data_IF_786376041191
#
_entry.id   IF_786376041191
#
_cell.length_a   1.000
_cell.length_b   1.000
_cell.length_c   1.000
_cell.angle_alpha   90.00
_cell.angle_beta   90.00
_cell.angle_gamma   90.00
#
_symmetry.space_group_name_H-M   'P 1'
#
loop_
_entity.id
_entity.type
_entity.pdbx_description
1 polymer ?
#
# COMPACT_ATOMS: atom_id res chain seq x y z
N UNK A 1 22.61 3.03 -3.32
CA UNK A 1 21.45 3.92 -2.71
C UNK A 1 21.12 3.72 -1.26
N UNK A 2 21.21 4.03 -0.40
CA UNK A 2 21.10 3.62 0.98
C UNK A 2 19.21 3.63 1.16
N UNK A 3 18.98 2.57 1.12
CA UNK A 3 17.30 2.40 1.54
C UNK A 3 17.44 1.88 2.67
N UNK A 4 17.02 2.83 3.79
CA UNK A 4 16.87 2.81 5.35
C UNK A 4 15.81 1.61 5.08
N UNK A 5 16.20 0.64 6.20
CA UNK A 5 15.09 -0.43 6.45
C UNK A 5 14.10 0.30 6.60
N UNK A 6 12.83 0.08 6.93
CA UNK A 6 11.90 0.62 7.64
C UNK A 6 11.72 -0.54 9.35
N UNK A 7 11.89 0.21 10.65
CA UNK A 7 11.60 0.11 11.36
C UNK A 7 10.50 0.52 12.12
N UNK A 8 9.95 -1.09 13.30
CA UNK A 8 8.44 -0.86 13.99
C UNK A 8 8.31 0.21 14.92
N UNK A 9 9.33 0.71 15.51
CA UNK A 9 9.34 1.60 16.69
C UNK A 9 9.21 3.21 15.56
N UNK A 10 10.05 2.70 14.46
CA UNK A 10 10.20 3.83 13.86
C UNK A 10 9.15 4.92 12.94
N UNK A 11 8.19 3.81 12.92
CA UNK A 11 7.05 4.03 12.07
C UNK A 11 6.16 5.53 11.68
N UNK A 12 6.03 6.00 13.41
CA UNK A 12 5.87 7.34 13.83
C UNK A 12 6.45 8.58 13.28
N UNK A 13 7.95 8.53 13.33
CA UNK A 13 8.54 8.95 13.06
C UNK A 13 8.73 9.82 11.43
N UNK A 14 8.00 8.61 10.93
CA UNK A 14 8.18 9.15 9.78
C UNK A 14 7.14 10.33 8.96
N UNK A 15 8.10 10.75 7.78
CA UNK A 15 7.45 12.08 7.40
C UNK A 15 6.16 11.71 6.37
N UNK A 16 5.04 12.55 7.20
CA UNK A 16 3.83 12.24 6.89
C UNK A 16 3.75 12.84 5.14
N UNK A 17 2.71 12.39 4.25
CA UNK A 17 2.69 12.49 3.01
C UNK A 17 3.56 12.30 2.50
N UNK A 18 4.58 11.21 2.81
CA UNK A 18 5.43 10.37 1.70
C UNK A 18 5.54 9.32 1.68
N UNK A 19 5.54 8.36 0.31
CA UNK A 19 6.17 6.90 0.53
C UNK A 19 7.51 6.95 0.81
N UNK A 20 7.43 5.83 1.64
CA UNK A 20 8.66 4.91 2.50
C UNK A 20 9.08 3.55 1.96
N UNK A 21 10.15 3.34 1.45
CA UNK A 21 10.28 1.96 0.88
C UNK A 21 11.22 1.03 1.90
N UNK A 22 10.83 0.21 2.03
CA UNK A 22 10.87 -1.07 3.06
C UNK A 22 12.30 -2.30 2.58
N UNK A 23 12.17 -2.08 1.13
CA UNK A 23 13.07 -3.18 0.22
C UNK A 23 11.93 -4.41 -0.07
N UNK A 24 12.57 -5.00 -0.93
CA UNK A 24 12.04 -6.47 -1.47
C UNK A 24 11.07 -5.81 -2.00
N UNK A 25 10.54 -4.69 -3.08
CA UNK A 25 8.96 -4.22 -3.31
C UNK A 25 8.15 -3.44 -2.25
N UNK A 26 8.42 -3.99 -0.80
CA UNK A 26 7.35 -3.19 0.37
C UNK A 26 7.89 -1.94 0.68
N UNK A 27 7.16 -0.96 0.59
CA UNK A 27 7.01 0.12 1.20
C UNK A 27 5.70 0.79 1.73
N UNK A 28 5.73 1.64 2.48
CA UNK A 28 4.46 2.30 3.15
C UNK A 28 4.17 3.48 2.60
N UNK A 29 2.73 3.93 2.44
CA UNK A 29 2.71 5.34 1.92
C UNK A 29 1.90 6.01 3.42
N UNK A 30 2.15 7.27 3.65
CA UNK A 30 1.69 7.57 4.65
C UNK A 30 0.93 8.94 4.00
N UNK A 31 -0.74 9.41 4.46
CA UNK A 31 -1.14 10.18 3.27
C UNK A 31 -1.26 11.47 4.66
N UNK A 32 -1.23 12.76 4.32
CA UNK A 32 -0.80 14.16 4.65
C UNK A 32 -1.32 14.06 5.97
N UNK A 33 -3.10 12.99 6.18
CA UNK A 33 -3.39 13.24 7.38
C UNK A 33 -2.94 11.95 8.38
N UNK A 34 -2.02 11.46 8.05
CA UNK A 34 -1.26 10.31 9.04
C UNK A 34 -1.56 8.89 8.76
N UNK A 35 -2.66 9.34 7.74
CA UNK A 35 -3.07 7.43 8.11
C UNK A 35 -2.10 6.72 6.96
N UNK A 36 -1.97 5.59 7.79
CA UNK A 36 -0.88 4.59 7.14
C UNK A 36 -0.86 3.71 6.77
N UNK A 37 -0.41 3.34 4.90
CA UNK A 37 -1.12 2.10 4.28
C UNK A 37 -0.13 1.11 3.30
N UNK A 38 0.27 -0.24 3.88
CA UNK A 38 1.00 -0.72 3.33
C UNK A 38 0.92 -1.10 1.88
N UNK A 39 2.12 -0.75 0.91
CA UNK A 39 2.22 -1.22 -0.23
C UNK A 39 2.96 -1.95 -1.17
N UNK A 40 2.87 -3.11 -1.58
CA UNK A 40 3.53 -3.84 -2.61
C UNK A 40 3.79 -3.39 -4.03
N UNK A 41 4.88 -3.55 -4.46
CA UNK A 41 5.11 -3.05 -5.62
C UNK A 41 5.78 -4.17 -6.53
N UNK A 42 5.62 -4.83 -7.37
CA UNK A 42 6.16 -5.83 -8.08
C UNK A 42 5.44 -5.54 -10.02
N UNK A 43 6.44 -6.41 -10.39
CA UNK A 43 6.25 -6.36 -12.03
C UNK A 43 6.15 -7.78 -12.44
N UNK A 44 4.94 -7.84 -13.44
CA UNK A 44 4.59 -8.95 -13.68
C UNK A 44 4.27 -8.56 -14.99
N UNK A 45 4.77 -9.94 -15.86
CA UNK A 45 4.86 -9.61 -17.48
C UNK A 45 5.21 -8.43 -18.08
N UNK A 46 6.37 -7.93 -17.54
CA UNK A 46 6.97 -6.02 -17.71
C UNK A 46 5.81 -5.05 -17.66
N UNK A 47 4.89 -5.22 -16.75
CA UNK A 47 4.19 -3.98 -15.98
C UNK A 47 4.32 -3.99 -14.96
N UNK A 48 4.67 -2.98 -14.16
CA UNK A 48 4.84 -2.53 -12.81
C UNK A 48 3.19 -2.46 -12.06
N UNK A 49 2.83 -3.05 -11.47
CA UNK A 49 1.63 -3.16 -10.61
C UNK A 49 2.24 -2.71 -9.12
N UNK A 50 0.75 -1.98 -8.30
CA UNK A 50 1.14 -1.87 -7.15
C UNK A 50 -0.25 -2.46 -6.31
N UNK A 51 0.14 -3.21 -5.54
CA UNK A 51 -0.99 -3.84 -4.90
C UNK A 51 -1.03 -3.11 -2.85
N UNK A 52 -2.04 -3.11 -2.45
CA UNK A 52 -2.56 -2.71 -1.14
C UNK A 52 -2.00 -3.88 0.04
N UNK A 53 -1.05 -3.81 0.86
CA UNK A 53 -1.29 -4.92 1.55
C UNK A 53 -2.32 -4.68 2.94
N UNK A 54 -2.91 -3.84 3.08
CA UNK A 54 -3.85 -3.20 4.20
C UNK A 54 -3.24 -2.32 4.99
N UNK A 55 -3.61 -1.44 6.23
CA UNK A 55 -3.51 -0.60 7.21
C UNK A 55 -2.21 -1.16 8.24
N UNK A 56 -1.80 0.03 8.51
CA UNK A 56 -0.48 -0.02 9.57
C UNK A 56 -1.46 -1.31 11.23
N UNK A 57 -2.54 -0.76 11.20
CA UNK A 57 -3.33 -1.87 12.50
C UNK A 57 -3.90 -2.91 11.76
N UNK A 58 -4.08 -3.15 10.56
CA UNK A 58 -4.26 -4.34 10.31
C UNK A 58 -3.09 -5.54 10.15
N UNK A 59 -1.90 -4.76 9.34
CA UNK A 59 -0.67 -5.81 9.52
C UNK A 59 0.75 -5.13 10.17
N UNK A 60 1.74 -5.56 11.00
CA UNK A 60 2.62 -5.42 10.99
C UNK A 60 3.77 -5.53 10.13
N UNK A 61 4.95 -4.49 10.43
CA UNK A 61 5.91 -4.56 9.66
C UNK A 61 6.53 -6.00 9.31
N UNK A 62 6.50 -7.02 10.21
CA UNK A 62 6.88 -8.55 9.92
C UNK A 62 6.20 -9.42 8.80
N UNK A 63 4.86 -9.55 9.32
CA UNK A 63 3.54 -9.47 8.29
C UNK A 63 4.00 -8.74 7.11
N UNK A 64 3.92 -7.68 6.94
CA UNK A 64 4.05 -7.13 5.59
C UNK A 64 5.04 -7.58 4.79
N UNK A 65 6.40 -8.09 5.67
CA UNK A 65 7.80 -8.10 5.07
C UNK A 65 7.44 -10.04 4.31
N UNK A 66 6.75 -10.79 5.26
CA UNK A 66 6.06 -12.47 4.75
C UNK A 66 5.63 -12.04 3.65
N UNK A 67 4.79 -11.34 4.01
CA UNK A 67 3.94 -11.12 2.34
C UNK A 67 4.50 -10.68 1.09
N UNK A 68 5.79 -9.77 1.46
CA UNK A 68 6.20 -9.31 0.00
C UNK A 68 7.08 -10.57 -0.31
N UNK A 69 7.81 -10.98 0.44
CA UNK A 69 8.46 -11.90 0.22
C UNK A 69 7.96 -13.18 -0.56
N UNK A 70 6.11 -13.60 0.33
CA UNK A 70 5.35 -14.68 -0.34
C UNK A 70 5.03 -14.12 -1.70
N UNK A 71 4.53 -12.68 -1.56
CA UNK A 71 3.94 -12.22 -3.14
C UNK A 71 5.15 -12.02 -4.25
N UNK A 72 6.88 -11.72 -3.86
CA UNK A 72 7.72 -11.71 -4.81
C UNK A 72 8.51 -13.32 -4.94
N UNK A 73 7.86 -14.25 -4.44
CA UNK A 73 8.08 -15.39 -5.15
C UNK A 73 6.95 -16.06 -6.19
N UNK A 74 5.49 -15.63 -5.69
CA UNK A 74 4.49 -15.93 -6.76
C UNK A 74 4.86 -15.44 -8.00
N UNK A 75 5.03 -14.34 -8.04
CA UNK A 75 5.84 -13.00 -9.16
C UNK A 75 7.14 -13.89 -10.15
N UNK A 76 7.76 -14.31 -9.63
CA UNK A 76 8.91 -15.48 -9.51
C UNK A 76 8.83 -16.21 -10.90
N UNK A 77 7.23 -17.28 -10.06
CA UNK A 77 6.99 -18.17 -10.23
C UNK A 77 5.75 -18.21 -11.66
N UNK A 78 5.91 -17.14 -12.19
CA UNK A 78 4.74 -16.52 -13.18
C UNK A 78 3.32 -16.44 -12.64
N UNK A 79 2.94 -16.51 -11.33
CA UNK A 79 1.88 -16.41 -10.81
C UNK A 79 1.54 -15.04 -10.79
N UNK A 80 -0.01 -14.56 -10.23
CA UNK A 80 -0.22 -13.43 -10.36
C UNK A 80 -0.50 -13.13 -8.86
N UNK A 81 0.21 -12.13 -7.91
CA UNK A 81 -0.32 -12.42 -6.70
C UNK A 81 -1.65 -11.65 -6.55
N UNK A 82 -2.22 -10.61 -7.20
CA UNK A 82 -3.70 -10.45 -6.59
C UNK A 82 -4.48 -11.06 -6.27
N UNK A 83 -4.71 -12.91 -6.98
CA UNK A 83 -5.38 -13.36 -6.30
C UNK A 83 -5.21 -14.27 -5.72
N UNK A 84 -3.89 -14.38 -5.33
CA UNK A 84 -3.68 -15.09 -3.43
C UNK A 84 -3.29 -13.96 -2.37
N UNK A 85 -3.64 -12.82 -2.51
CA UNK A 85 -3.96 -11.80 -1.15
C UNK A 85 -5.01 -12.53 -0.81
N UNK A 86 -5.24 -12.73 0.97
CA UNK A 86 -6.43 -13.24 1.26
C UNK A 86 -6.67 -11.66 1.42
N UNK A 87 -7.31 -11.72 0.47
CA UNK A 87 -8.23 -10.23 0.76
C UNK A 87 -8.86 -9.82 1.88
N UNK A 88 -8.63 -8.96 2.74
CA UNK A 88 -8.75 -8.71 3.77
C UNK A 88 -10.00 -8.22 3.51
N UNK A 89 -10.95 -8.94 4.38
CA UNK A 89 -12.51 -9.63 4.03
C UNK A 89 -12.75 -8.27 3.86
N UNK A 90 -13.88 -7.38 2.80
CA UNK A 90 -14.69 -6.05 2.90
C UNK A 90 -15.51 -6.15 4.75
N UNK A 91 -15.39 -7.73 5.11
CA UNK A 91 -16.23 -7.74 6.42
C UNK A 91 -15.61 -6.66 7.73
N UNK A 92 -16.08 -5.63 7.63
CA UNK A 92 -15.78 -4.61 8.74
C UNK A 92 -15.09 -3.74 8.31
N UNK A 93 -15.20 -2.74 7.68
CA UNK A 93 -15.25 -1.12 7.74
C UNK A 93 -16.34 -0.53 7.18
N UNK A 94 -17.46 -0.45 8.03
CA UNK A 94 -18.41 0.23 7.79
C UNK A 94 -17.85 2.11 7.24
N UNK A 95 -19.20 2.33 7.17
CA UNK A 95 -18.30 3.90 6.22
C UNK A 95 -17.95 4.37 8.13
N UNK A 96 -16.87 5.33 7.97
CA UNK A 96 -16.74 6.27 9.03
C UNK A 96 -17.37 7.33 8.54
N UNK A 97 -18.32 7.76 8.16
CA UNK A 97 -18.63 8.91 8.06
C UNK A 97 -17.80 10.06 9.04
N UNK A 98 -16.39 10.70 8.25
CA UNK A 98 -16.50 11.93 8.40
C UNK A 98 -16.90 13.16 7.73
N UNK A 99 -17.50 13.71 7.78
CA UNK A 99 -18.40 14.78 7.28
C UNK A 99 -17.95 15.17 6.08
N UNK A 100 -18.83 15.30 5.06
CA UNK A 100 -19.25 15.55 3.75
C UNK A 100 -18.36 17.28 3.66
N UNK A 101 -16.92 16.90 2.67
CA UNK A 101 -16.03 17.62 2.01
C UNK A 101 -15.23 16.89 1.07
N UNK A 102 -15.82 16.87 -0.24
CA UNK A 102 -14.61 16.08 -1.12
C UNK A 102 -13.50 17.03 -1.11
N UNK A 103 -12.00 15.88 -1.66
CA UNK A 103 -11.06 17.01 -1.50
C UNK A 103 -10.78 16.81 -3.14
N UNK A 104 -10.85 18.55 -3.84
CA UNK A 104 -11.03 18.97 -5.05
C UNK A 104 -9.47 18.40 -5.86
N UNK A 105 -9.71 16.77 -6.05
CA UNK A 105 -8.47 16.78 -6.97
C UNK A 105 -8.99 15.94 -8.04
N UNK A 106 -10.13 15.54 -7.88
CA UNK A 106 -10.84 14.55 -9.10
C UNK A 106 -11.78 14.97 -9.38
N UNK A 107 -12.30 16.46 -10.68
CA UNK A 107 -13.34 16.62 -11.23
C UNK A 107 -12.17 18.25 -12.33
N UNK A 108 -11.95 16.97 -13.39
CA UNK A 108 -12.36 17.61 -14.44
C UNK A 108 -13.16 16.90 -15.48
N UNK A 109 -14.16 17.14 -16.05
CA UNK A 109 -14.91 16.56 -17.02
C UNK A 109 -14.75 17.11 -18.15
N UNK A 110 -14.35 16.08 -19.11
CA UNK A 110 -14.11 16.64 -20.75
C UNK A 110 -15.06 17.99 -20.99
N UNK A 111 -14.26 18.93 -21.57
CA UNK A 111 -15.03 19.99 -22.57
C UNK A 111 -15.20 19.07 -23.77
N UNK A 112 -16.72 18.93 -24.46
CA UNK A 112 -16.82 19.05 -25.65
C UNK A 112 -18.58 19.32 -25.80
N UNK A 113 -19.45 19.56 -26.77
CA UNK A 113 -19.21 20.60 -27.68
C UNK A 113 -20.10 21.86 -28.00
#
# INVERSE_FOLDING_TARGET
>A
MNTKRLDAKNLHLLAKGKEHNDGGGLGLQITPKGSMCWKFKFTYGGKAEKMGLGGIGARSIHEARELAAKYGRLVRDGHDPATTAPTASPAMAAPRRCSRTLPKWCATPPARA
#
